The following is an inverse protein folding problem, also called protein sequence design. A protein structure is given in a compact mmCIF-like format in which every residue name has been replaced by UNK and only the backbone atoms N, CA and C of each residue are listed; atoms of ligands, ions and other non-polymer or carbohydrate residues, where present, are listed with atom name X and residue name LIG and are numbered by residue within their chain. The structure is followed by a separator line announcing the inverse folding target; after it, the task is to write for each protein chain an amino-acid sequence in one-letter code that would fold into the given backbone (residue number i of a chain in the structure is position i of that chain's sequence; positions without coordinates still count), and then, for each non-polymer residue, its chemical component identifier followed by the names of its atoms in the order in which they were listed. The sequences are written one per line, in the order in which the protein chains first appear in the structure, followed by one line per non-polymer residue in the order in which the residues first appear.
data_IF_394094585711
#
_entry.id   IF_394094585711
#
_cell.length_a   1.000
_cell.length_b   1.000
_cell.length_c   1.000
_cell.angle_alpha   90.00
_cell.angle_beta   90.00
_cell.angle_gamma   90.00
#
_symmetry.space_group_name_H-M   'P 1'
#
loop_
_entity.id
_entity.type
_entity.pdbx_description
1 polymer ?
#
# COMPACT_ATOMS: atom_id res chain seq x y z
N UNK A 1 -8.27 37.34 -28.70
CA UNK A 1 -8.63 36.21 -28.07
C UNK A 1 -9.09 36.03 -27.02
N UNK A 2 -10.40 35.81 -26.81
CA UNK A 2 -11.65 35.28 -25.92
C UNK A 2 -11.49 34.53 -25.45
N UNK A 3 -11.20 33.84 -24.18
CA UNK A 3 -11.60 32.97 -23.24
C UNK A 3 -13.28 32.30 -23.75
N UNK A 4 -13.78 31.43 -24.39
CA UNK A 4 -14.97 30.80 -24.27
C UNK A 4 -15.21 30.42 -23.64
N UNK A 5 -15.71 30.15 -22.24
CA UNK A 5 -16.68 29.21 -21.04
C UNK A 5 -17.51 28.14 -22.04
N UNK A 6 -17.08 26.77 -21.84
CA UNK A 6 -17.66 26.09 -21.92
C UNK A 6 -18.43 25.20 -21.11
N UNK A 7 -19.96 25.77 -21.50
CA UNK A 7 -21.06 25.41 -20.81
C UNK A 7 -21.43 23.69 -20.66
N UNK A 8 -20.79 23.12 -19.76
CA UNK A 8 -21.06 21.41 -19.24
C UNK A 8 -22.26 21.03 -19.36
N UNK A 9 -22.92 20.64 -20.03
CA UNK A 9 -24.46 20.50 -19.75
C UNK A 9 -25.01 19.48 -18.71
N UNK A 10 -26.14 19.24 -18.24
CA UNK A 10 -26.71 18.89 -17.02
C UNK A 10 -26.32 17.18 -17.21
N UNK A 11 -25.45 16.65 -16.99
CA UNK A 11 -25.45 15.11 -16.56
C UNK A 11 -26.59 14.55 -15.05
N UNK A 12 -27.02 13.49 -15.32
CA UNK A 12 -27.84 13.01 -14.44
C UNK A 12 -27.42 12.49 -13.39
N UNK A 13 -27.87 12.54 -12.31
CA UNK A 13 -27.36 11.83 -10.96
C UNK A 13 -28.02 10.62 -11.21
N UNK A 14 -26.51 9.57 -10.86
CA UNK A 14 -27.08 7.91 -11.04
C UNK A 14 -26.36 7.63 -9.26
N UNK A 15 -27.18 6.84 -8.86
CA UNK A 15 -27.51 5.54 -7.67
C UNK A 15 -25.94 4.65 -7.62
N UNK A 16 -25.26 4.60 -8.94
CA UNK A 16 -24.20 4.14 -9.19
C UNK A 16 -23.35 4.13 -8.68
N UNK A 17 -22.73 5.12 -7.97
CA UNK A 17 -21.17 5.33 -7.69
C UNK A 17 -21.09 4.55 -5.90
N UNK A 18 -22.13 4.05 -5.09
CA UNK A 18 -22.13 2.98 -4.30
C UNK A 18 -22.10 2.06 -4.32
N UNK A 19 -22.89 1.35 -5.16
CA UNK A 19 -23.06 -0.07 -5.28
C UNK A 19 -21.88 -0.75 -6.41
N UNK A 20 -21.31 0.18 -7.21
CA UNK A 20 -20.37 -0.14 -7.74
C UNK A 20 -18.49 -0.25 -6.77
N UNK A 21 -18.75 0.54 -5.47
CA UNK A 21 -17.12 0.55 -4.34
C UNK A 21 -18.01 -0.64 -3.53
N UNK A 22 -19.02 -0.75 -3.10
CA UNK A 22 -19.61 -1.75 -2.39
C UNK A 22 -19.00 -3.31 -3.11
N UNK A 23 -19.12 -3.48 -4.27
CA UNK A 23 -18.63 -4.48 -5.25
C UNK A 23 -17.39 -4.67 -5.03
N UNK A 24 -16.77 -4.08 -5.71
CA UNK A 24 -15.10 -3.55 -5.19
C UNK A 24 -14.76 -3.77 -3.63
N UNK A 25 -15.05 -3.85 -2.91
CA UNK A 25 -14.99 -3.87 -1.36
C UNK A 25 -15.01 -5.49 -1.08
N UNK A 26 -16.45 -5.80 -1.51
CA UNK A 26 -16.76 -7.16 -1.35
C UNK A 26 -15.26 -8.19 -2.50
N UNK A 27 -15.29 -7.88 -3.51
CA UNK A 27 -13.99 -8.40 -4.44
C UNK A 27 -13.05 -8.74 -3.56
N UNK A 28 -11.90 -7.61 -2.94
CA UNK A 28 -10.85 -7.59 -1.65
C UNK A 28 -10.56 -8.09 -0.85
N UNK A 29 -12.18 -8.04 -0.01
CA UNK A 29 -12.65 -9.11 0.96
C UNK A 29 -12.93 -10.23 0.87
N UNK A 30 -12.71 -11.01 -0.37
CA UNK A 30 -13.24 -12.61 -0.80
C UNK A 30 -12.83 -13.47 -0.44
N UNK A 31 -11.05 -12.98 0.31
CA UNK A 31 -10.19 -14.05 0.49
C UNK A 31 -10.51 -14.65 1.42
N UNK A 32 -11.28 -16.02 1.11
CA UNK A 32 -11.37 -17.38 2.32
C UNK A 32 -9.73 -17.06 3.40
N UNK A 33 -10.14 -17.34 4.82
CA UNK A 33 -9.55 -17.61 6.01
C UNK A 33 -8.47 -18.45 5.73
N UNK A 34 -7.08 -18.36 5.45
CA UNK A 34 -5.66 -19.03 5.34
C UNK A 34 -6.14 -20.04 6.44
N UNK A 35 -5.49 -21.74 6.36
CA UNK A 35 -5.36 -22.36 7.03
C UNK A 35 -3.86 -22.22 8.00
N UNK A 36 -2.96 -21.91 6.80
CA UNK A 36 -1.79 -21.70 7.52
C UNK A 36 -1.52 -20.85 8.46
N UNK A 37 -0.37 -20.56 9.22
CA UNK A 37 0.54 -20.27 10.22
C UNK A 37 1.53 -20.21 10.41
N UNK A 38 1.68 -18.74 11.12
CA UNK A 38 3.41 -18.26 11.17
C UNK A 38 4.38 -19.92 11.97
N UNK A 39 5.68 -20.08 11.51
CA UNK A 39 6.33 -21.02 11.55
C UNK A 39 7.88 -20.75 11.62
N UNK A 40 7.78 -20.67 12.74
CA UNK A 40 9.33 -20.22 13.47
C UNK A 40 10.52 -20.95 12.55
N UNK A 41 10.19 -22.17 12.26
CA UNK A 41 10.91 -23.18 11.57
C UNK A 41 11.60 -22.77 10.08
N UNK A 42 10.72 -22.22 9.80
CA UNK A 42 10.60 -21.85 8.08
C UNK A 42 11.16 -20.31 7.57
N UNK A 43 12.01 -19.83 9.06
CA UNK A 43 12.33 -18.15 8.84
C UNK A 43 14.07 -19.06 8.43
N UNK A 44 14.73 -19.98 9.57
CA UNK A 44 15.92 -20.12 8.97
C UNK A 44 16.36 -19.98 7.81
N UNK A 45 15.80 -20.06 7.14
CA UNK A 45 16.09 -19.91 5.41
C UNK A 45 16.33 -18.22 4.97
N UNK A 46 15.41 -17.89 5.58
CA UNK A 46 15.36 -16.12 5.38
C UNK A 46 16.95 -15.05 5.87
N UNK A 47 16.94 -14.25 5.38
CA UNK A 47 18.04 -13.17 5.52
C UNK A 47 18.25 -12.95 7.10
N UNK A 48 19.12 -13.35 7.74
CA UNK A 48 18.56 -12.97 9.08
C UNK A 48 18.22 -11.85 9.71
N UNK A 49 18.10 -10.84 8.96
CA UNK A 49 17.52 -9.10 9.64
C UNK A 49 15.75 -9.17 9.19
N UNK A 50 15.61 -10.17 8.13
CA UNK A 50 14.62 -10.86 7.93
C UNK A 50 13.72 -11.56 8.79
N UNK A 51 14.79 -12.28 9.49
CA UNK A 51 14.32 -13.24 10.68
C UNK A 51 14.23 -12.43 11.89
N UNK A 52 14.84 -11.53 12.45
CA UNK A 52 14.77 -10.53 13.59
C UNK A 52 13.05 -10.27 13.58
N UNK A 53 12.86 -9.54 12.20
CA UNK A 53 11.69 -8.88 11.66
C UNK A 53 10.40 -9.76 12.06
N UNK A 54 10.01 -10.80 11.34
CA UNK A 54 9.45 -11.52 12.26
C UNK A 54 9.05 -12.36 13.06
N UNK A 55 10.07 -12.37 13.72
CA UNK A 55 9.78 -12.54 15.34
C UNK A 55 9.55 -11.80 16.40
N UNK A 56 9.85 -10.51 15.33
CA UNK A 56 9.99 -9.00 16.07
C UNK A 56 7.53 -8.71 15.73
N UNK A 57 7.39 -9.18 15.00
CA UNK A 57 5.92 -8.41 13.83
C UNK A 57 5.20 -9.62 14.48
N UNK A 58 5.11 -10.86 14.18
CA UNK A 58 4.08 -12.03 13.61
C UNK A 58 4.80 -12.82 14.94
N UNK A 59 3.62 -13.24 16.22
CA UNK A 59 4.29 -14.78 17.09
C UNK A 59 3.75 -15.91 15.85
N UNK A 60 4.73 -16.72 16.90
CA UNK A 60 4.53 -17.98 15.90
C UNK A 60 3.41 -18.96 16.23
N UNK A 61 2.62 -19.30 15.21
CA UNK A 61 1.32 -20.04 15.12
C UNK A 61 0.66 -18.86 15.02
N UNK A 62 0.98 -17.72 14.79
CA UNK A 62 -0.20 -16.44 14.42
C UNK A 62 -0.86 -17.68 12.88
N UNK A 63 -2.38 -16.48 12.28
CA UNK A 63 -3.00 -17.52 11.77
C UNK A 63 -2.48 -16.11 10.61
N UNK A 64 -2.42 -16.90 9.10
CA UNK A 64 -1.92 -15.52 7.96
C UNK A 64 -3.06 -14.52 7.89
N UNK A 65 -2.65 -13.41 7.52
CA UNK A 65 -3.52 -12.65 7.49
C UNK A 65 -4.42 -12.18 6.04
N UNK A 66 -5.56 -12.90 5.93
CA UNK A 66 -6.24 -12.46 4.33
C UNK A 66 -6.18 -11.71 3.77
N UNK A 67 -7.45 -10.40 4.38
CA UNK A 67 -7.74 -9.55 4.38
C UNK A 67 -7.12 -8.25 5.13
N UNK A 68 -7.57 -7.08 4.73
CA UNK A 68 -7.14 -6.49 5.99
C UNK A 68 -8.37 -4.91 6.05
N UNK A 69 -8.54 -3.94 6.84
CA UNK A 69 -9.68 -2.44 6.51
C UNK A 69 -8.50 -1.33 7.67
N UNK A 70 -7.95 -0.55 7.01
CA UNK A 70 -7.17 0.43 7.95
C UNK A 70 -7.84 1.76 7.33
N UNK A 71 -7.93 2.40 8.46
CA UNK A 71 -8.31 3.69 8.87
C UNK A 71 -7.31 4.62 8.86
N UNK A 72 -6.93 5.80 8.08
CA UNK A 72 -5.81 6.78 8.34
C UNK A 72 -6.43 8.09 8.34
N UNK A 73 -5.27 9.13 8.67
CA UNK A 73 -5.54 10.85 8.59
C UNK A 73 -3.82 10.69 8.49
N UNK A 74 -3.60 12.16 7.98
CA UNK A 74 -2.43 12.88 7.68
C UNK A 74 -2.65 13.71 6.94
N UNK A 75 -1.65 14.07 6.17
CA UNK A 75 -1.37 15.35 5.40
C UNK A 75 -0.38 14.71 4.27
N UNK A 76 -0.63 15.42 3.14
CA UNK A 76 0.42 15.56 1.85
C UNK A 76 0.29 16.55 1.10
N UNK A 77 1.32 17.10 0.27
CA UNK A 77 1.49 17.40 -0.39
C UNK A 77 1.17 17.17 -2.04
N UNK A 78 0.84 18.42 -3.03
CA UNK A 78 0.77 17.97 -4.22
C UNK A 78 1.94 17.91 -4.99
N UNK A 79 2.76 19.24 -5.16
CA UNK A 79 4.11 19.38 -5.17
C UNK A 79 4.73 19.76 -4.47
N UNK A 80 6.45 19.43 -4.46
CA UNK A 80 7.30 20.04 -3.36
C UNK A 80 7.07 21.40 -3.25
N UNK A 81 6.40 22.28 -3.70
CA UNK A 81 6.51 23.86 -3.04
C UNK A 81 5.14 24.14 -2.68
N UNK A 82 4.27 22.88 -2.92
CA UNK A 82 3.02 23.01 -2.15
C UNK A 82 2.53 22.85 -0.91
N UNK A 83 1.78 23.94 -0.06
CA UNK A 83 1.47 24.07 1.02
C UNK A 83 0.93 22.20 1.52
N UNK A 84 0.61 21.91 2.68
CA UNK A 84 0.62 21.01 3.44
C UNK A 84 -0.94 20.28 3.63
N UNK A 85 -1.35 19.49 2.91
CA UNK A 85 -3.41 19.18 3.09
C UNK A 85 -3.34 18.36 3.70
N UNK A 86 -4.76 18.78 4.59
CA UNK A 86 -5.08 17.24 5.49
C UNK A 86 -5.63 15.92 4.48
N UNK A 87 -5.91 14.91 4.80
CA UNK A 87 -6.56 13.85 4.00
C UNK A 87 -6.80 12.85 4.90
N UNK A 88 -7.74 12.04 5.15
CA UNK A 88 -8.48 11.00 5.48
C UNK A 88 -8.50 9.95 4.30
N UNK A 89 -7.90 8.74 5.13
CA UNK A 89 -8.48 7.49 4.37
C UNK A 89 -8.94 6.10 4.46
N UNK A 90 -9.78 5.70 3.36
CA UNK A 90 -10.02 4.21 4.24
C UNK A 90 -9.67 3.49 3.13
N UNK A 91 -8.54 2.32 3.53
CA UNK A 91 -8.00 0.78 2.57
C UNK A 91 -8.56 0.12 2.91
N UNK A 92 -8.97 -1.08 1.73
CA UNK A 92 -9.16 -2.06 2.09
C UNK A 92 -8.13 -3.39 1.08
N UNK A 93 -7.33 -4.09 2.16
CA UNK A 93 -6.42 -4.97 0.84
C UNK A 93 -6.44 -6.36 1.25
N UNK A 94 -6.19 -6.82 0.02
CA UNK A 94 -6.30 -8.54 0.14
C UNK A 94 -4.77 -8.55 -0.06
N UNK A 95 -4.65 -9.67 1.49
CA UNK A 95 -3.28 -9.96 1.80
C UNK A 95 -2.90 -11.50 1.22
N UNK A 96 -3.29 -12.21 0.68
CA UNK A 96 -3.21 -13.55 -0.07
C UNK A 96 -2.79 -13.01 -1.47
N UNK A 97 -2.80 -11.98 -2.32
CA UNK A 97 -2.89 -11.43 -3.28
C UNK A 97 -2.43 -9.89 -3.14
N UNK A 98 -1.91 -9.57 -4.12
CA UNK A 98 -1.77 -7.97 -4.53
C UNK A 98 -2.90 -7.34 -4.84
N UNK A 99 -3.91 -6.78 -4.25
CA UNK A 99 -4.78 -6.38 -4.62
C UNK A 99 -5.22 -5.20 -3.42
N UNK A 100 -5.80 -4.05 -3.92
CA UNK A 100 -6.39 -3.32 -3.07
C UNK A 100 -7.36 -2.19 -3.23
N UNK A 101 -8.26 -1.39 -2.57
CA UNK A 101 -8.98 -0.76 -2.70
C UNK A 101 -8.83 0.51 -1.38
N UNK A 102 -8.47 1.80 -2.34
CA UNK A 102 -7.99 2.67 -1.02
C UNK A 102 -8.86 3.76 -1.61
N UNK A 103 -9.80 4.96 -0.52
CA UNK A 103 -10.46 5.74 -0.65
C UNK A 103 -9.98 7.20 0.12
N UNK A 104 -9.37 7.72 -0.54
CA UNK A 104 -9.19 9.15 -0.18
C UNK A 104 -9.94 10.20 -0.43
N UNK A 105 -9.75 11.03 0.80
CA UNK A 105 -10.98 12.07 1.25
C UNK A 105 -10.52 12.86 2.09
N UNK A 106 -10.22 14.41 0.95
CA UNK A 106 -10.02 15.84 1.70
C UNK A 106 -10.74 16.74 1.46
N UNK A 107 -10.69 17.68 2.02
CA UNK A 107 -12.10 19.03 1.80
C UNK A 107 -12.80 19.06 0.61
N UNK A 108 -11.61 19.15 -0.50
CA UNK A 108 -11.96 19.22 -2.21
C UNK A 108 -12.17 17.97 -2.92
N UNK A 109 -11.34 16.72 -2.83
CA UNK A 109 -11.72 16.13 -3.20
C UNK A 109 -12.10 14.62 -2.98
N UNK A 110 -11.94 13.53 -3.77
CA UNK A 110 -12.32 12.22 -3.12
C UNK A 110 -11.64 11.65 -3.79
N UNK A 111 -10.70 10.58 -3.99
CA UNK A 111 -9.94 9.82 -4.66
C UNK A 111 -10.07 7.89 -4.73
N UNK A 112 -10.72 7.68 -5.64
CA UNK A 112 -10.81 5.87 -5.41
C UNK A 112 -8.84 5.66 -6.72
N UNK A 113 -8.61 4.42 -5.56
CA UNK A 113 -7.37 4.10 -5.96
C UNK A 113 -7.62 2.60 -5.99
N UNK A 114 -7.29 1.73 -6.84
CA UNK A 114 -7.47 0.50 -6.68
C UNK A 114 -6.29 -0.13 -7.80
N UNK A 115 -6.10 -1.61 -7.16
CA UNK A 115 -4.89 -2.28 -8.12
C UNK A 115 -6.10 -3.72 -7.54
N UNK A 116 -7.07 -4.13 -8.63
CA UNK A 116 -7.50 -5.62 -8.54
C UNK A 116 -7.54 -5.93 -9.79
N UNK A 117 -7.10 -7.60 -9.90
CA UNK A 117 -7.05 -8.24 -11.31
C UNK A 117 -6.10 -8.18 -11.48
N UNK A 118 -4.92 -7.46 -11.18
CA UNK A 118 -3.86 -7.03 -12.31
C UNK A 118 -3.72 -6.12 -12.42
N UNK A 119 -4.87 -5.02 -12.48
CA UNK A 119 -4.83 -3.76 -13.29
C UNK A 119 -4.93 -2.55 -11.95
N UNK A 120 -4.29 -1.69 -12.23
CA UNK A 120 -3.71 -0.70 -11.05
C UNK A 120 -5.38 0.50 -12.03
N UNK A 121 -5.67 1.06 -11.58
CA UNK A 121 -6.65 2.19 -11.47
C UNK A 121 -6.85 3.25 -10.66
N UNK A 122 -6.16 4.95 -11.10
CA UNK A 122 -6.46 6.04 -9.86
C UNK A 122 -7.78 6.86 -10.63
N UNK A 123 -8.61 7.07 -9.79
CA UNK A 123 -10.02 8.01 -9.71
C UNK A 123 -9.75 8.76 -8.91
N UNK A 124 -9.49 10.21 -9.53
CA UNK A 124 -9.16 11.21 -8.84
C UNK A 124 -10.71 12.07 -9.01
N UNK A 125 -11.62 12.56 -8.03
CA UNK A 125 -13.43 12.93 -8.40
C UNK A 125 -12.87 14.28 -7.72
N UNK A 126 -13.36 15.87 -8.26
CA UNK A 126 -13.69 17.04 -7.76
C UNK A 126 -14.88 16.88 -7.12
N UNK A 127 -15.09 17.60 -5.98
CA UNK A 127 -16.68 17.59 -5.66
C UNK A 127 -17.48 16.15 -5.14
N UNK A 128 -16.60 15.52 -5.38
CA UNK A 128 -17.32 13.69 -5.35
C UNK A 128 -18.28 14.05 -6.91
N UNK A 129 -17.66 14.63 -8.27
CA UNK A 129 -19.26 14.37 -9.27
C UNK A 129 -18.04 14.59 -10.52
N UNK A 130 -17.00 14.88 -10.54
CA UNK A 130 -16.19 15.48 -12.05
C UNK A 130 -14.76 14.33 -11.60
N UNK A 131 -14.79 13.87 -12.58
CA UNK A 131 -13.36 12.74 -12.74
C UNK A 131 -12.15 13.89 -13.47
N UNK A 132 -11.14 13.88 -12.55
CA UNK A 132 -10.22 14.59 -13.13
C UNK A 132 -9.27 13.53 -13.81
N UNK A 133 -8.82 12.88 -12.98
CA UNK A 133 -8.11 11.79 -13.82
C UNK A 133 -8.20 10.10 -13.60
N UNK A 134 -7.58 9.62 -15.01
CA UNK A 134 -8.00 8.24 -15.28
C UNK A 134 -6.67 7.90 -15.99
N UNK A 135 -5.45 6.99 -14.73
CA UNK A 135 -4.61 6.92 -15.61
C UNK A 135 -4.35 5.46 -15.35
N UNK A 136 -3.99 4.69 -16.30
CA UNK A 136 -3.52 2.83 -16.64
C UNK A 136 -2.66 2.69 -17.24
N UNK A 137 -2.27 1.69 -16.76
CA UNK A 137 -0.99 0.91 -18.13
C UNK A 137 0.39 0.58 -17.49
N UNK A 138 1.36 -0.12 -17.93
CA UNK A 138 2.07 -0.77 -17.33
C UNK A 138 3.19 -0.07 -15.99
N UNK A 139 3.09 1.25 -16.45
CA UNK A 139 3.84 2.08 -15.12
C UNK A 139 3.25 2.45 -13.89
N UNK A 140 1.83 2.46 -14.12
CA UNK A 140 0.58 2.47 -12.95
C UNK A 140 0.72 1.35 -12.43
N UNK A 141 0.54 0.24 -12.74
CA UNK A 141 0.50 -1.36 -12.62
C UNK A 141 1.50 -1.58 -11.82
N UNK A 142 2.66 -1.11 -12.24
CA UNK A 142 4.13 -1.12 -11.43
C UNK A 142 4.07 -0.39 -10.01
N UNK A 143 3.87 0.78 -10.28
CA UNK A 143 3.60 1.23 -8.79
C UNK A 143 2.55 1.37 -8.08
N UNK A 144 1.52 0.51 -8.76
CA UNK A 144 0.79 0.10 -7.37
C UNK A 144 0.94 -1.21 -6.98
N UNK A 145 1.66 -1.84 -7.46
CA UNK A 145 2.48 -3.11 -7.34
C UNK A 145 3.54 -3.16 -5.85
N UNK A 146 4.07 -2.07 -6.10
CA UNK A 146 5.36 -1.02 -5.54
C UNK A 146 4.44 -0.43 -3.98
N UNK A 147 3.28 -0.16 -4.21
CA UNK A 147 2.37 0.62 -3.41
C UNK A 147 1.71 -0.61 -2.31
N UNK A 148 1.54 -1.79 -2.94
CA UNK A 148 0.68 -2.83 -1.71
C UNK A 148 1.82 -3.76 -1.39
N UNK A 149 3.35 -3.82 -1.76
CA UNK A 149 4.37 -4.62 -1.37
C UNK A 149 5.10 -3.75 0.01
N UNK A 150 5.10 -2.20 -0.39
CA UNK A 150 5.43 -1.10 0.45
C UNK A 150 4.60 -1.16 1.72
N UNK A 151 3.47 -1.53 1.23
CA UNK A 151 2.38 -1.21 2.55
C UNK A 151 2.15 -2.37 3.35
N UNK A 152 2.54 -3.73 3.23
CA UNK A 152 2.53 -4.79 3.54
C UNK A 152 3.17 -5.19 4.81
N UNK A 153 3.92 -4.06 5.16
CA UNK A 153 4.33 -3.05 6.56
C UNK A 153 3.03 -3.57 7.77
N UNK A 154 1.65 -3.35 7.50
CA UNK A 154 0.49 -3.65 8.10
C UNK A 154 0.06 -4.96 8.27
N UNK A 155 0.37 -5.44 7.30
CA UNK A 155 0.19 -7.27 7.36
C UNK A 155 1.22 -8.50 6.99
N UNK A 156 2.03 -8.35 8.29
CA UNK A 156 3.57 -9.06 7.38
C UNK A 156 3.33 -10.32 7.33
N UNK A 157 2.29 -10.90 7.51
CA UNK A 157 2.47 -12.48 6.97
C UNK A 157 2.45 -12.83 5.70
N UNK A 158 2.09 -11.07 5.06
CA UNK A 158 2.40 -11.31 3.10
C UNK A 158 3.63 -10.94 3.01
N UNK A 159 4.37 -10.64 3.70
CA UNK A 159 5.85 -10.75 3.26
C UNK A 159 6.61 -11.73 3.54
N UNK A 160 6.17 -13.36 3.85
CA UNK A 160 6.45 -14.12 4.19
C UNK A 160 6.42 -14.85 2.71
N UNK A 161 7.40 -15.37 2.25
CA UNK A 161 7.56 -16.06 1.08
C UNK A 161 6.74 -17.00 0.99
N UNK A 162 5.93 -17.33 -0.31
CA UNK A 162 4.56 -17.85 -0.23
C UNK A 162 5.14 -19.77 -0.62
N UNK A 163 4.67 -21.15 0.05
CA UNK A 163 4.93 -22.33 -0.06
C UNK A 163 5.05 -22.45 -1.50
N UNK A 164 3.93 -22.00 -2.15
CA UNK A 164 3.75 -22.76 -3.90
C UNK A 164 5.26 -22.36 -4.41
N UNK A 165 4.97 -23.07 -5.87
CA UNK A 165 5.70 -23.02 -6.55
C UNK A 165 5.76 -21.64 -7.39
N UNK A 166 5.06 -20.72 -7.18
CA UNK A 166 4.73 -19.42 -7.88
C UNK A 166 6.39 -18.66 -7.34
N UNK A 167 7.00 -18.67 -6.21
CA UNK A 167 8.30 -18.00 -5.90
C UNK A 167 7.98 -16.61 -6.21
N UNK A 168 6.84 -16.15 -5.70
CA UNK A 168 6.56 -14.85 -6.19
C UNK A 168 6.71 -13.52 -5.70
N UNK A 169 7.25 -13.95 -4.26
CA UNK A 169 7.68 -12.93 -3.38
C UNK A 169 9.08 -13.57 -2.56
N UNK A 170 10.21 -13.16 -2.73
CA UNK A 170 11.46 -13.56 -2.09
C UNK A 170 12.12 -12.70 -1.79
N UNK A 171 13.04 -12.69 -0.71
CA UNK A 171 14.24 -12.14 0.39
C UNK A 171 15.41 -12.76 -0.54
N UNK A 172 16.70 -11.63 -0.09
CA UNK A 172 17.41 -11.72 -0.40
C UNK A 172 18.21 -10.76 0.40
N UNK A 173 19.64 -11.29 1.43
CA UNK A 173 20.38 -10.43 2.19
C UNK A 173 21.09 -9.44 1.51
N UNK A 174 21.40 -8.10 2.12
CA UNK A 174 21.94 -7.34 1.94
C UNK A 174 23.64 -7.28 2.47
N UNK A 175 23.08 -6.80 3.80
CA UNK A 175 23.92 -6.80 4.75
C UNK A 175 23.02 -7.02 6.01
N UNK A 176 23.78 -6.97 7.05
CA UNK A 176 23.31 -7.67 8.49
C UNK A 176 21.86 -6.35 9.09
N UNK A 177 22.17 -5.06 8.74
CA UNK A 177 20.58 -4.27 8.97
C UNK A 177 19.73 -4.46 8.01
N UNK A 178 20.17 -4.96 6.61
CA UNK A 178 19.61 -4.94 5.32
C UNK A 178 19.06 -6.16 4.60
N UNK A 179 17.85 -5.77 3.72
CA UNK A 179 17.94 -7.06 3.22
C UNK A 179 16.72 -6.25 1.84
N UNK A 180 16.47 -7.30 0.53
CA UNK A 180 15.86 -7.02 -0.50
C UNK A 180 14.73 -7.67 -0.67
N UNK A 181 13.74 -7.45 -0.67
CA UNK A 181 12.47 -8.03 -1.19
C UNK A 181 12.04 -7.60 -2.10
N UNK A 182 11.64 -8.83 -3.18
CA UNK A 182 11.71 -8.88 -4.44
C UNK A 182 10.02 -9.44 -4.60
N UNK A 183 9.30 -8.86 -5.67
CA UNK A 183 7.63 -9.45 -6.08
C UNK A 183 7.81 -9.63 -7.29
N UNK A 184 7.09 -10.64 -8.11
CA UNK A 184 7.09 -10.55 -9.40
C UNK A 184 5.70 -11.35 -9.14
N UNK A 185 4.59 -10.52 -9.81
CA UNK A 185 3.10 -10.61 -10.09
C UNK A 185 2.58 -10.63 -11.52
N UNK A 186 1.94 -10.93 -11.96
CA UNK A 186 1.70 -10.82 -13.38
C UNK A 186 2.43 -10.38 -14.62
N UNK A 187 3.95 -10.76 -14.61
CA UNK A 187 4.68 -10.78 -15.34
C UNK A 187 5.65 -9.28 -14.88
N UNK A 188 5.50 -8.17 -13.97
CA UNK A 188 5.64 -7.35 -13.15
C UNK A 188 6.40 -7.88 -12.21
N UNK A 189 7.70 -7.10 -11.92
CA UNK A 189 8.83 -7.64 -11.14
C UNK A 189 8.92 -6.31 -10.51
N UNK A 190 9.31 -6.16 -9.15
CA UNK A 190 9.18 -5.10 -8.58
C UNK A 190 10.16 -5.21 -7.13
N UNK A 191 10.51 -4.62 -6.27
CA UNK A 191 11.85 -4.75 -5.40
C UNK A 191 11.64 -3.13 -4.11
N UNK A 192 12.15 -3.61 -3.01
CA UNK A 192 12.36 -2.72 -2.02
C UNK A 192 13.49 -3.31 -1.51
N UNK A 193 14.66 -2.33 -1.09
CA UNK A 193 16.05 -2.31 -0.04
C UNK A 193 14.74 -2.18 1.53
N UNK A 194 15.22 -2.87 2.13
CA UNK A 194 14.46 -2.56 3.59
C UNK A 194 15.57 -2.56 4.32
N UNK A 195 15.51 -1.52 5.21
CA UNK A 195 16.75 -1.30 6.39
C UNK A 195 15.58 -1.66 8.02
N UNK A 196 16.08 -2.54 8.67
CA UNK A 196 15.82 -3.21 9.69
C UNK A 196 16.60 -2.48 11.05
N UNK A 197 16.04 -2.40 12.32
CA UNK A 197 16.35 -1.98 13.19
C UNK A 197 17.32 -3.06 14.09
N UNK A 198 17.78 -2.70 14.99
CA UNK A 198 18.78 -4.08 16.12
C UNK A 198 17.31 -4.86 16.51
N UNK A 199 16.23 -4.25 16.85
CA UNK A 199 15.29 -4.55 17.38
C UNK A 199 14.06 -5.69 16.72
N UNK A 200 14.54 -5.28 15.69
CA UNK A 200 13.96 -5.81 14.46
C UNK A 200 12.79 -5.44 13.09
N UNK A 201 12.38 -4.28 13.95
CA UNK A 201 11.56 -3.31 13.48
C UNK A 201 11.96 -2.87 12.03
N UNK A 202 11.20 -2.85 10.80
CA UNK A 202 11.29 -2.35 9.70
C UNK A 202 11.59 -0.84 9.80
N UNK A 203 12.41 0.65 9.93
CA UNK A 203 12.96 1.57 9.70
C UNK A 203 12.28 2.30 8.24
N UNK A 204 12.70 1.36 6.98
CA UNK A 204 12.80 2.47 5.64
C UNK A 204 12.45 1.14 4.89
N UNK A 205 11.87 1.62 3.70
CA UNK A 205 11.67 0.78 2.60
C UNK A 205 12.39 1.94 1.56
N UNK A 206 13.04 1.48 0.59
CA UNK A 206 13.65 2.24 -0.39
C UNK A 206 13.74 1.49 -2.00
N UNK A 207 13.72 2.09 -2.74
CA UNK A 207 12.56 2.18 -4.34
C UNK A 207 13.26 2.97 -5.23
N UNK A 208 13.10 2.76 -6.43
CA UNK A 208 12.95 3.63 -7.73
C UNK A 208 11.86 3.16 -8.10
N UNK A 209 10.54 4.89 -8.34
CA UNK A 209 9.45 5.03 -8.90
C UNK A 209 9.51 6.04 -9.66
N UNK A 210 9.01 5.78 -11.00
CA UNK A 210 8.21 6.34 -11.80
C UNK A 210 7.77 7.97 -11.47
N UNK A 211 8.72 9.03 -11.51
CA UNK A 211 8.15 10.24 -10.80
C UNK A 211 7.69 11.09 -12.57
N UNK A 212 8.14 10.28 -13.42
CA UNK A 212 7.24 11.46 -15.00
C UNK A 212 7.38 10.18 -15.83
N UNK A 213 7.00 9.82 -16.72
CA UNK A 213 6.68 8.60 -18.12
C UNK A 213 8.63 7.41 -18.20
N UNK A 214 9.31 8.59 -18.45
CA UNK A 214 10.21 8.34 -18.59
C UNK A 214 11.75 8.68 -18.07
N UNK A 215 11.27 8.79 -16.30
CA UNK A 215 12.17 9.20 -15.50
C UNK A 215 11.69 8.52 -14.36
N UNK A 216 12.83 7.44 -13.76
CA UNK A 216 12.38 7.39 -12.29
C UNK A 216 13.64 7.15 -11.36
N UNK A 217 13.25 7.89 -10.08
CA UNK A 217 13.52 8.22 -9.17
C UNK A 217 13.81 7.94 -7.79
N UNK A 218 15.10 7.85 -7.06
CA UNK A 218 14.75 7.12 -5.69
C UNK A 218 13.53 7.67 -5.19
N UNK A 219 12.90 6.82 -4.20
CA UNK A 219 11.79 6.66 -3.73
C UNK A 219 12.12 6.32 -2.20
N UNK A 220 11.33 6.72 -1.05
CA UNK A 220 11.08 6.11 0.27
C UNK A 220 10.06 6.15 0.83
N UNK A 221 9.75 5.04 1.70
CA UNK A 221 9.11 5.08 2.89
C UNK A 221 9.76 4.90 3.83
N UNK A 222 9.77 5.56 5.31
CA UNK A 222 9.77 5.81 6.78
C UNK A 222 8.58 5.30 7.00
N UNK A 223 8.59 4.25 8.40
CA UNK A 223 7.78 3.53 9.16
C UNK A 223 7.83 3.86 10.71
N UNK A 224 7.09 4.02 11.44
CA UNK A 224 7.74 3.68 12.68
C UNK A 224 6.35 4.34 13.61
N UNK A 225 6.25 4.25 15.18
CA UNK A 225 5.08 3.99 16.06
C UNK A 225 4.68 2.70 15.87
N UNK A 226 5.40 1.64 16.26
CA UNK A 226 5.25 0.63 16.40
C UNK A 226 4.58 0.42 17.36
N UNK A 227 2.90 -0.42 16.60
CA UNK A 227 2.15 -1.04 17.92
C UNK A 227 1.82 -1.99 17.81
N UNK A 228 1.02 -2.91 18.97
CA UNK A 228 0.41 -4.15 18.67
C UNK A 228 -1.03 -4.16 18.50
N UNK A 229 -1.59 -4.47 16.93
CA UNK A 229 -3.38 -4.80 16.45
C UNK A 229 -3.07 -6.15 16.34
N UNK A 230 -3.99 -7.06 17.23
CA UNK A 230 -4.48 -8.52 17.52
C UNK A 230 -3.20 -9.15 17.00
N UNK A 231 -2.38 -8.78 18.00
CA UNK A 231 -1.02 -9.84 18.33
C UNK A 231 -0.18 -9.66 17.38
N UNK A 232 -0.12 -8.83 16.41
CA UNK A 232 0.80 -8.35 14.95
C UNK A 232 1.28 -6.56 15.44
N UNK A 233 2.99 -6.85 15.80
CA UNK A 233 3.07 -5.02 15.77
C UNK A 233 3.60 -4.87 14.08
N UNK A 234 2.97 -3.65 14.27
CA UNK A 234 2.82 -2.93 13.06
C UNK A 234 2.79 -1.38 13.23
N UNK A 235 3.06 -0.62 12.33
CA UNK A 235 3.73 0.66 12.14
C UNK A 235 2.50 1.45 11.89
N UNK A 236 2.49 2.61 13.20
CA UNK A 236 1.21 3.63 12.82
C UNK A 236 1.44 5.13 12.26
N UNK A 237 2.88 5.17 11.97
CA UNK A 237 3.34 6.24 11.02
C UNK A 237 4.01 5.88 9.74
N UNK A 238 3.74 6.55 8.80
CA UNK A 238 4.25 6.87 7.44
C UNK A 238 4.66 7.90 7.16
N UNK A 239 5.95 7.73 6.24
CA UNK A 239 6.42 9.24 5.47
C UNK A 239 6.52 8.94 3.99
N UNK A 240 6.13 9.16 3.11
CA UNK A 240 7.06 8.97 1.66
C UNK A 240 7.37 10.33 1.46
N UNK A 241 8.48 10.05 0.61
CA UNK A 241 9.65 11.41 0.20
C UNK A 241 10.11 10.87 -1.12
N UNK A 242 10.65 11.98 -2.06
CA UNK A 242 11.57 11.54 -3.27
C UNK A 242 12.96 11.53 -2.68
N UNK A 243 13.87 10.83 -3.09
CA UNK A 243 15.26 11.07 -3.09
C UNK A 243 16.37 11.08 -4.25
N UNK A 244 16.03 13.40 -4.20
CA UNK A 244 16.40 13.98 -4.99
C UNK A 244 18.21 14.36 -4.77
N UNK A 245 19.12 15.12 -5.80
CA UNK A 245 19.94 15.64 -5.35
C UNK A 245 20.03 17.37 -4.44
N UNK A 246 18.97 17.50 -4.14
CA UNK A 246 18.22 18.43 -3.28
C UNK A 246 18.18 18.28 -1.95
N UNK A 247 17.83 17.25 -2.11
CA UNK A 247 17.81 16.06 -0.93
C UNK A 247 16.52 15.35 -0.45
N UNK A 248 15.46 15.39 0.97
CA UNK A 248 15.08 14.51 0.81
C UNK A 248 13.58 15.03 0.84
N UNK A 249 12.69 15.03 0.01
CA UNK A 249 11.72 15.71 -0.38
C UNK A 249 10.25 14.68 0.31
N UNK A 250 9.74 15.05 1.48
CA UNK A 250 8.90 14.70 2.11
C UNK A 250 7.68 14.94 1.84
N UNK A 251 6.37 14.12 1.23
CA UNK A 251 5.09 14.80 0.67
C UNK A 251 4.07 13.68 1.28
N UNK A 252 4.20 13.20 2.08
CA UNK A 252 3.43 12.25 2.24
C UNK A 252 3.82 12.24 4.06
N UNK A 253 2.83 12.25 4.89
CA UNK A 253 2.83 11.63 6.29
C UNK A 253 1.54 11.39 7.15
N UNK A 254 1.53 10.56 6.97
CA UNK A 254 0.03 9.54 7.22
C UNK A 254 0.25 8.87 8.88
N UNK A 255 -1.14 8.70 9.52
CA UNK A 255 -0.76 8.39 10.62
C UNK A 255 -2.41 7.19 10.82
N UNK A 256 -1.82 5.94 10.99
CA UNK A 256 -3.14 5.20 11.12
C UNK A 256 -4.08 5.11 12.50
N UNK A 257 -4.79 5.56 11.77
CA UNK A 257 -6.32 5.70 13.48
C UNK A 257 -6.69 4.16 13.45
N UNK A 258 -6.87 3.33 12.64
CA UNK A 258 -7.64 1.88 12.64
C UNK A 258 -6.85 1.17 11.86
N UNK A 259 -7.00 -0.36 12.10
CA UNK A 259 -6.37 -1.62 11.62
C UNK A 259 -7.37 -2.76 11.79
N UNK A 260 -7.83 -3.39 10.98
CA UNK A 260 -8.96 -4.50 11.22
C UNK A 260 -8.53 -5.37 10.43
N UNK A 261 -7.61 -6.89 10.67
CA UNK A 261 -7.35 -7.99 9.95
C UNK A 261 -8.75 -9.26 9.87
N UNK A 262 -8.77 -9.74 9.08
CA UNK A 262 -9.80 -10.74 8.42
C UNK A 262 -11.30 -10.33 8.76
N UNK A 263 -11.69 -9.48 8.40
CA UNK A 263 -12.96 -8.62 8.38
C UNK A 263 -13.83 -9.66 7.91
N UNK A 264 -14.76 -10.04 7.73
CA UNK A 264 -16.04 -10.17 7.32
C UNK A 264 -16.77 -9.46 6.04
N UNK A 265 -17.03 -9.85 4.99
CA UNK A 265 -17.92 -9.20 3.88
C UNK A 265 -18.97 -8.44 4.88
N UNK A 266 -20.12 -9.51 5.55
CA UNK A 266 -21.20 -9.01 6.17
C UNK A 266 -20.79 -7.54 7.59
N UNK A 267 -19.92 -7.36 7.81
CA UNK A 267 -19.47 -6.54 9.03
C UNK A 267 -19.22 -4.94 8.50
N UNK A 268 -19.87 -4.61 7.12
CA UNK A 268 -19.81 -2.97 6.50
C UNK A 268 -21.06 -2.45 6.63
#
# INVERSE_FOLDING_TARGET
MKYRWVFLPLLAFGAASCAGTRQQIEQVLTAERSGQQMDYGRLADLPEPVQRYFRFAVPDGYPYVTNVQLKHGGRFKRSADSDWDEIRGRQYFDATRPEFLWIGTTRLFQAHDAYIGGTGSLKVYLFSRIRIVNEQGPHMDQGELLRWLGEAVWFPTALLPYEDDSGWLRWRAIDDDAARVELRYNGIEVWYRVEFAPDGRITRLETKRYLSEDRMEPWEGRVADYREVDGLMVPHSIQAAWLLPEGRHTYVDFLVEQLRYNVGAGAM
#
